data_IF_184698234027
#
_entry.id   IF_184698234027
#
_cell.length_a   1.000
_cell.length_b   1.000
_cell.length_c   1.000
_cell.angle_alpha   90.00
_cell.angle_beta   90.00
_cell.angle_gamma   90.00
#
_symmetry.space_group_name_H-M   'P 1'
#
loop_
_entity.id
_entity.type
_entity.pdbx_description
1 polymer ?
#
# COMPACT_ATOMS: atom_id res chain seq x y z
N UNK A 1 24.93 -20.89 -41.00
CA UNK A 1 26.32 -21.91 -41.19
C UNK A 1 26.25 -23.04 -39.97
N UNK A 2 25.78 -23.79 -40.28
CA UNK A 2 25.92 -25.16 -39.75
C UNK A 2 27.12 -26.27 -40.38
N UNK A 3 28.69 -26.11 -39.67
CA UNK A 3 28.96 -26.81 -39.93
C UNK A 3 29.34 -28.01 -39.02
N UNK A 4 29.04 -29.35 -39.61
CA UNK A 4 29.09 -30.72 -39.28
C UNK A 4 29.21 -30.78 -37.80
N UNK A 5 28.36 -32.60 -37.82
CA UNK A 5 28.12 -33.07 -36.87
C UNK A 5 29.82 -33.27 -35.91
N UNK A 6 30.09 -33.05 -35.10
CA UNK A 6 30.72 -33.58 -33.99
C UNK A 6 29.80 -34.56 -33.08
N UNK A 7 29.96 -35.78 -32.98
CA UNK A 7 29.72 -36.42 -31.84
C UNK A 7 30.23 -36.55 -30.89
N UNK A 8 29.53 -34.81 -29.98
CA UNK A 8 30.30 -35.22 -28.39
C UNK A 8 28.98 -34.91 -27.82
N UNK A 9 28.69 -35.11 -26.66
CA UNK A 9 27.70 -34.21 -25.56
C UNK A 9 27.78 -33.08 -25.69
N UNK A 10 26.59 -32.28 -25.86
CA UNK A 10 26.42 -31.09 -25.83
C UNK A 10 26.40 -30.25 -24.50
N UNK A 11 27.39 -29.94 -24.06
CA UNK A 11 27.99 -29.26 -22.63
C UNK A 11 26.67 -27.84 -23.19
N UNK A 12 26.32 -27.35 -21.93
CA UNK A 12 25.64 -25.67 -22.06
C UNK A 12 27.04 -25.07 -21.48
N UNK A 13 27.19 -23.86 -22.28
CA UNK A 13 27.90 -22.83 -22.28
C UNK A 13 27.91 -22.29 -20.87
N UNK A 14 29.03 -21.27 -20.13
CA UNK A 14 29.13 -20.48 -19.04
C UNK A 14 27.76 -19.78 -18.73
N UNK A 15 28.25 -18.68 -20.49
CA UNK A 15 26.64 -17.92 -20.56
C UNK A 15 25.24 -18.41 -20.45
N UNK A 16 25.09 -19.68 -20.85
CA UNK A 16 23.68 -20.01 -20.87
C UNK A 16 23.52 -20.43 -19.68
N UNK A 17 24.90 -20.81 -18.49
CA UNK A 17 24.28 -21.61 -17.48
C UNK A 17 24.05 -20.19 -16.39
N UNK A 18 24.85 -19.01 -16.40
CA UNK A 18 24.00 -17.46 -16.09
C UNK A 18 23.20 -17.13 -16.24
N UNK A 19 22.62 -17.81 -17.42
CA UNK A 19 21.22 -17.43 -17.83
C UNK A 19 20.14 -17.85 -17.12
N UNK A 20 20.64 -18.98 -17.28
CA UNK A 20 19.54 -20.14 -16.34
C UNK A 20 19.68 -20.02 -14.88
N UNK A 21 20.67 -19.81 -14.33
CA UNK A 21 20.60 -19.20 -12.69
C UNK A 21 20.63 -17.67 -12.72
N UNK A 22 20.22 -16.62 -13.24
CA UNK A 22 19.53 -15.01 -13.21
C UNK A 22 18.32 -15.63 -13.21
N UNK A 23 17.33 -16.49 -14.46
CA UNK A 23 16.19 -16.70 -14.33
C UNK A 23 15.50 -17.18 -12.81
N UNK A 24 16.18 -18.35 -12.76
CA UNK A 24 16.10 -18.78 -11.40
C UNK A 24 16.14 -17.89 -9.75
N UNK A 25 16.95 -17.16 -9.61
CA UNK A 25 17.14 -16.01 -8.78
C UNK A 25 15.87 -15.25 -8.80
N UNK A 26 15.69 -14.87 -9.87
CA UNK A 26 14.30 -13.53 -10.27
C UNK A 26 13.03 -14.03 -10.10
N UNK A 27 12.84 -15.75 -10.13
CA UNK A 27 11.65 -16.06 -9.55
C UNK A 27 11.76 -16.90 -8.33
N UNK A 28 12.84 -16.87 -7.87
CA UNK A 28 13.18 -17.06 -6.04
C UNK A 28 12.81 -15.72 -5.43
N UNK A 29 13.06 -14.70 -5.99
CA UNK A 29 13.37 -13.07 -5.41
C UNK A 29 11.62 -12.80 -5.64
N UNK A 30 11.04 -12.99 -6.55
CA UNK A 30 9.77 -12.68 -6.79
C UNK A 30 8.56 -13.82 -6.05
N UNK A 31 8.75 -14.61 -5.57
CA UNK A 31 8.18 -15.70 -4.59
C UNK A 31 7.29 -16.46 -5.73
N UNK A 32 7.66 -16.61 -6.67
CA UNK A 32 7.10 -17.58 -7.46
C UNK A 32 7.76 -18.97 -7.26
N UNK A 33 6.73 -20.10 -7.96
CA UNK A 33 7.63 -21.29 -7.48
C UNK A 33 8.13 -22.09 -9.02
N UNK A 34 8.00 -21.33 -10.19
CA UNK A 34 8.16 -22.13 -11.27
C UNK A 34 8.96 -21.00 -12.30
N UNK A 35 9.99 -21.52 -12.89
CA UNK A 35 10.81 -20.46 -13.94
C UNK A 35 10.21 -21.09 -15.54
N UNK A 36 9.64 -20.27 -15.84
CA UNK A 36 9.44 -20.73 -16.91
C UNK A 36 9.89 -19.63 -18.27
N UNK A 37 9.62 -19.96 -19.10
CA UNK A 37 10.38 -19.20 -20.34
C UNK A 37 10.43 -18.03 -20.75
N UNK A 38 9.66 -17.46 -20.65
CA UNK A 38 9.27 -15.73 -20.01
C UNK A 38 10.70 -15.32 -19.24
N UNK A 39 10.68 -15.72 -17.84
CA UNK A 39 11.63 -15.56 -17.25
C UNK A 39 13.31 -15.68 -17.61
N UNK A 40 13.45 -16.88 -18.39
CA UNK A 40 14.67 -16.91 -19.68
C UNK A 40 14.90 -16.16 -19.95
N UNK A 41 13.90 -15.69 -21.24
CA UNK A 41 14.11 -14.73 -22.09
C UNK A 41 14.43 -13.14 -21.28
N UNK A 42 13.82 -12.64 -20.55
CA UNK A 42 14.29 -11.57 -19.28
C UNK A 42 15.76 -11.82 -19.09
N UNK A 43 16.24 -12.91 -18.16
CA UNK A 43 17.45 -13.04 -18.08
C UNK A 43 18.27 -12.94 -18.92
N UNK A 44 18.41 -13.39 -20.41
CA UNK A 44 19.11 -13.21 -21.14
C UNK A 44 19.72 -11.93 -21.69
N UNK A 45 18.73 -10.79 -21.74
CA UNK A 45 19.25 -9.47 -21.93
C UNK A 45 20.34 -9.50 -21.00
N UNK A 46 20.63 -9.90 -20.12
CA UNK A 46 22.12 -9.17 -18.80
C UNK A 46 23.42 -9.92 -20.02
N UNK A 47 23.48 -10.55 -20.66
CA UNK A 47 24.39 -11.40 -21.36
C UNK A 47 24.54 -10.53 -22.61
N UNK A 48 25.40 -9.51 -22.18
CA UNK A 48 25.62 -8.00 -23.42
C UNK A 48 26.44 -8.91 -24.16
N UNK A 49 27.19 -10.49 -24.82
CA UNK A 49 28.02 -10.53 -25.84
C UNK A 49 27.15 -11.69 -26.29
N UNK A 50 25.61 -11.97 -25.98
CA UNK A 50 24.93 -13.01 -26.07
C UNK A 50 24.40 -12.67 -27.72
N UNK A 51 25.02 -13.53 -28.97
CA UNK A 51 24.13 -13.47 -30.13
C UNK A 51 22.68 -12.88 -30.40
N UNK A 52 21.87 -14.00 -29.83
CA UNK A 52 20.77 -13.51 -29.32
C UNK A 52 19.98 -12.33 -29.00
N UNK A 53 20.89 -11.72 -28.04
CA UNK A 53 20.24 -10.25 -27.44
C UNK A 53 20.76 -9.23 -28.67
N UNK A 54 22.03 -9.66 -29.09
CA UNK A 54 22.23 -9.03 -30.88
C UNK A 54 21.15 -8.48 -31.26
N UNK A 55 20.39 -9.68 -31.42
CA UNK A 55 19.30 -9.80 -32.98
C UNK A 55 18.10 -9.29 -32.47
N UNK A 56 18.00 -9.67 -31.31
CA UNK A 56 16.38 -8.86 -30.60
C UNK A 56 16.79 -7.41 -30.64
N UNK A 57 17.74 -6.68 -30.33
CA UNK A 57 18.18 -5.40 -30.30
C UNK A 57 18.27 -4.59 -31.54
N UNK A 58 18.83 -5.70 -32.40
CA UNK A 58 18.80 -4.81 -34.58
C UNK A 58 17.11 -5.24 -34.71
N UNK A 59 16.29 -5.69 -33.83
CA UNK A 59 15.12 -5.67 -34.24
C UNK A 59 14.42 -4.79 -33.67
N UNK A 60 14.59 -3.87 -32.52
CA UNK A 60 14.47 -2.72 -31.68
C UNK A 60 13.21 -3.16 -30.23
N UNK A 61 13.68 -4.72 -30.34
CA UNK A 61 13.25 -4.97 -28.99
C UNK A 61 14.25 -5.07 -27.98
N UNK A 62 14.11 -4.02 -26.89
CA UNK A 62 15.15 -3.97 -25.81
C UNK A 62 14.31 -4.91 -24.32
N UNK A 63 14.98 -4.95 -23.42
CA UNK A 63 14.91 -5.92 -22.04
C UNK A 63 13.50 -5.33 -21.70
N UNK A 64 13.04 -4.09 -21.40
CA UNK A 64 11.65 -3.54 -21.29
C UNK A 64 10.49 -3.95 -21.87
N UNK A 65 10.89 -3.87 -22.94
CA UNK A 65 9.56 -4.38 -24.03
C UNK A 65 9.03 -5.96 -23.82
N UNK A 66 10.16 -6.44 -23.41
CA UNK A 66 9.73 -7.70 -23.17
C UNK A 66 9.13 -7.95 -21.72
N UNK A 67 9.52 -7.21 -20.87
CA UNK A 67 9.10 -7.29 -19.29
C UNK A 67 7.31 -6.56 -19.30
N UNK A 68 7.73 -5.85 -19.97
CA UNK A 68 5.91 -5.01 -20.49
C UNK A 68 4.99 -6.04 -21.19
N UNK A 69 6.03 -6.88 -22.07
CA UNK A 69 4.68 -7.40 -22.61
C UNK A 69 4.23 -9.10 -21.70
N UNK A 70 5.57 -9.74 -21.36
CA UNK A 70 5.22 -10.58 -19.72
C UNK A 70 4.04 -9.76 -18.69
N UNK A 71 4.13 -8.54 -18.67
CA UNK A 71 3.41 -8.19 -17.43
C UNK A 71 2.12 -7.68 -17.68
N UNK A 72 2.21 -6.69 -18.71
CA UNK A 72 0.99 -6.34 -18.85
C UNK A 72 0.17 -6.72 -20.41
N UNK A 73 0.72 -7.44 -21.48
CA UNK A 73 0.60 -7.83 -22.52
C UNK A 73 0.56 -6.68 -23.95
N UNK A 74 1.40 -5.92 -23.43
CA UNK A 74 1.15 -4.82 -23.95
C UNK A 74 2.55 -4.89 -25.20
N UNK A 75 2.06 -5.29 -26.39
CA UNK A 75 2.52 -4.79 -27.63
C UNK A 75 3.07 -3.96 -28.09
N UNK A 76 4.62 -3.63 -28.84
CA UNK A 76 4.85 -2.40 -29.42
C UNK A 76 4.19 -2.16 -30.50
N UNK A 77 3.47 -1.12 -30.59
CA UNK A 77 3.09 -0.68 -32.19
C UNK A 77 4.14 -0.12 -32.76
N UNK A 78 4.35 -0.71 -33.95
CA UNK A 78 5.02 0.42 -35.10
C UNK A 78 4.36 1.60 -34.87
N UNK A 79 4.81 2.69 -35.13
CA UNK A 79 4.37 3.76 -35.90
C UNK A 79 5.79 4.06 -36.67
N UNK A 80 5.14 3.89 -38.21
CA UNK A 80 5.76 4.62 -38.95
C UNK A 80 5.04 5.88 -39.63
N UNK A 81 5.70 6.57 -39.37
CA UNK A 81 6.03 7.84 -40.27
C UNK A 81 6.57 9.11 -39.16
N UNK A 82 7.56 9.23 -39.19
CA UNK A 82 8.41 10.51 -39.60
C UNK A 82 10.14 10.55 -39.12
N UNK A 83 10.66 10.37 -40.24
CA UNK A 83 12.24 10.90 -40.67
C UNK A 83 12.23 12.25 -40.49
N UNK A 84 13.22 12.71 -39.44
CA UNK A 84 14.31 14.53 -39.97
C UNK A 84 15.16 13.99 -39.23
N UNK A 85 16.27 13.91 -39.74
CA UNK A 85 17.95 13.87 -39.91
C UNK A 85 18.19 14.79 -38.62
N UNK A 86 19.39 14.03 -37.52
CA UNK A 86 20.75 14.98 -37.93
C UNK A 86 21.21 14.44 -36.55
N UNK A 87 22.84 13.64 -37.01
CA UNK A 87 23.93 13.81 -36.54
C UNK A 87 24.71 13.36 -34.83
N UNK A 88 25.08 12.07 -34.60
CA UNK A 88 26.24 11.70 -33.77
C UNK A 88 26.62 12.72 -32.87
N UNK A 89 26.13 12.31 -31.82
CA UNK A 89 27.54 12.36 -30.28
C UNK A 89 27.08 11.09 -29.39
N UNK A 90 27.71 10.67 -29.15
CA UNK A 90 28.19 9.13 -28.16
C UNK A 90 27.35 10.04 -27.11
N UNK A 91 26.67 9.62 -25.98
CA UNK A 91 26.45 9.59 -24.72
C UNK A 91 25.86 9.17 -24.20
N UNK A 92 25.46 8.01 -22.91
CA UNK A 92 24.99 7.24 -22.47
C UNK A 92 23.55 7.24 -22.57
N UNK A 93 22.88 6.29 -22.88
CA UNK A 93 21.23 6.20 -22.96
C UNK A 93 20.33 7.11 -21.75
N UNK A 94 20.57 8.50 -21.70
CA UNK A 94 19.40 9.28 -21.66
C UNK A 94 17.22 8.54 -21.00
N UNK A 95 17.60 8.26 -19.72
CA UNK A 95 15.87 8.20 -19.41
C UNK A 95 15.08 9.47 -19.39
N UNK A 96 14.14 9.32 -20.16
CA UNK A 96 13.58 10.34 -21.01
C UNK A 96 13.74 11.56 -19.61
N UNK A 97 14.71 12.79 -19.01
CA UNK A 97 14.60 13.69 -18.39
C UNK A 97 13.41 14.26 -18.55
N UNK A 98 12.44 14.05 -19.32
CA UNK A 98 11.23 15.53 -19.42
C UNK A 98 10.32 15.40 -18.36
N UNK A 99 9.73 14.51 -17.60
CA UNK A 99 9.12 14.08 -16.88
C UNK A 99 9.05 13.35 -15.49
N UNK A 100 10.19 13.61 -14.66
CA UNK A 100 10.22 12.70 -13.53
C UNK A 100 9.31 12.57 -12.61
N UNK A 101 8.22 13.88 -12.58
CA UNK A 101 7.04 14.10 -11.67
C UNK A 101 5.87 12.86 -12.47
N UNK A 102 5.68 12.69 -13.45
CA UNK A 102 4.58 11.29 -13.82
C UNK A 102 5.40 10.15 -14.12
N UNK A 103 6.73 9.88 -14.24
CA UNK A 103 7.37 8.27 -13.95
C UNK A 103 7.09 8.12 -12.24
N UNK A 104 7.28 9.17 -10.91
CA UNK A 104 7.83 8.76 -9.61
C UNK A 104 6.57 8.87 -8.98
N UNK A 105 5.67 10.33 -9.28
CA UNK A 105 4.17 10.49 -8.29
C UNK A 105 2.97 10.00 -9.11
N UNK A 106 2.51 9.82 -8.40
CA UNK A 106 0.60 9.85 -8.73
C UNK A 106 0.14 10.98 -8.20
N UNK A 107 -0.74 11.76 -9.51
CA UNK A 107 -1.48 12.70 -9.39
C UNK A 107 -3.11 12.44 -8.77
N UNK A 108 -3.49 12.60 -7.52
CA UNK A 108 -4.53 12.02 -6.51
C UNK A 108 -5.34 13.35 -7.50
N UNK A 109 -5.72 14.44 -8.03
CA UNK A 109 -6.52 15.16 -8.50
C UNK A 109 -7.39 14.08 -9.44
N UNK A 110 -6.44 14.24 -10.70
CA UNK A 110 -6.59 13.35 -11.44
C UNK A 110 -7.18 11.89 -11.56
N UNK A 111 -6.76 11.05 -10.03
CA UNK A 111 -7.73 9.81 -9.89
C UNK A 111 -8.75 10.23 -9.49
N UNK A 112 -9.05 11.59 -8.43
CA UNK A 112 -10.57 11.76 -7.96
C UNK A 112 -11.07 12.00 -9.75
N UNK A 113 -10.90 13.04 -10.60
CA UNK A 113 -11.53 13.03 -11.56
C UNK A 113 -12.00 12.05 -12.64
N UNK A 114 -11.13 10.95 -12.37
CA UNK A 114 -11.58 9.52 -12.82
C UNK A 114 -12.51 8.55 -11.94
N UNK A 115 -12.88 9.04 -11.04
CA UNK A 115 -13.92 8.26 -10.05
C UNK A 115 -12.79 6.86 -9.54
N UNK A 116 -11.47 6.96 -9.73
CA UNK A 116 -10.54 5.62 -9.02
C UNK A 116 -10.23 6.01 -7.15
N UNK A 117 -10.60 6.90 -6.40
CA UNK A 117 -11.05 7.24 -5.30
C UNK A 117 -11.74 6.81 -4.70
N UNK A 118 -11.91 6.40 -3.32
CA UNK A 118 -12.81 5.88 -2.62
C UNK A 118 -13.16 7.08 -1.71
N UNK A 119 -14.80 6.96 -1.65
CA UNK A 119 -15.22 8.09 -0.84
C UNK A 119 -14.85 7.93 0.73
N UNK A 120 -14.54 9.53 1.08
CA UNK A 120 -13.82 9.63 2.65
C UNK A 120 -14.96 9.86 3.71
N UNK A 121 -15.23 8.93 4.39
CA UNK A 121 -16.29 9.35 5.53
C UNK A 121 -16.03 9.30 6.64
N UNK A 122 -16.55 10.00 7.75
CA UNK A 122 -15.98 10.69 8.39
C UNK A 122 -14.78 11.46 8.19
N UNK A 123 -13.77 11.77 9.41
CA UNK A 123 -12.79 12.89 9.16
C UNK A 123 -12.64 14.33 8.63
N UNK A 124 -13.92 14.58 8.92
CA UNK A 124 -14.25 15.82 8.72
C UNK A 124 -12.72 17.20 9.48
N UNK A 125 -13.01 16.64 10.54
CA UNK A 125 -11.66 17.49 11.63
C UNK A 125 -10.75 17.15 11.34
N UNK A 126 -10.28 16.39 10.88
CA UNK A 126 -8.59 16.13 10.52
C UNK A 126 -8.29 16.60 9.27
N UNK A 127 -9.18 16.32 8.20
CA UNK A 127 -9.31 17.22 6.73
C UNK A 127 -9.16 18.81 6.87
N UNK A 128 -10.02 19.33 7.54
CA UNK A 128 -10.48 20.96 8.11
C UNK A 128 -9.26 21.21 8.81
N UNK A 129 -8.36 20.49 9.61
CA UNK A 129 -7.15 20.79 10.47
C UNK A 129 -6.04 20.60 9.42
N UNK A 130 -6.23 19.70 8.41
CA UNK A 130 -5.15 19.72 7.14
C UNK A 130 -5.31 20.61 6.00
N UNK A 131 -6.14 21.81 6.12
CA UNK A 131 -6.66 22.47 5.24
C UNK A 131 -5.80 23.52 6.05
N UNK A 132 -5.90 23.88 7.31
CA UNK A 132 -5.56 24.79 7.82
C UNK A 132 -3.98 25.21 8.35
N UNK A 133 -3.80 23.87 7.90
CA UNK A 133 -2.10 24.12 8.52
C UNK A 133 -1.67 24.10 6.93
N UNK A 134 -2.22 23.72 6.06
CA UNK A 134 -1.63 23.93 4.58
C UNK A 134 -1.83 25.19 4.19
N UNK A 135 -2.31 26.30 4.70
CA UNK A 135 -2.92 27.53 4.65
C UNK A 135 -1.93 28.27 5.49
N UNK A 136 -1.64 27.54 6.04
CA UNK A 136 -0.50 28.52 7.52
C UNK A 136 0.92 28.88 6.42
N UNK A 137 1.29 30.50 6.84
CA UNK A 137 2.68 30.83 6.72
C UNK A 137 3.87 30.28 6.77
N UNK A 138 3.91 29.24 7.86
CA UNK A 138 4.83 28.66 8.62
C UNK A 138 4.60 27.36 9.12
N UNK A 139 5.04 26.31 9.80
CA UNK A 139 4.66 24.95 9.53
C UNK A 139 3.55 24.96 9.07
N UNK A 140 3.60 25.04 7.65
CA UNK A 140 2.58 24.06 6.83
C UNK A 140 2.68 23.08 5.99
N UNK A 141 2.96 22.22 6.60
CA UNK A 141 3.20 20.97 6.43
C UNK A 141 2.74 19.99 7.28
N UNK A 142 1.57 19.36 7.08
CA UNK A 142 1.12 18.24 7.85
C UNK A 142 1.64 17.49 8.39
N UNK A 143 1.60 16.87 9.09
CA UNK A 143 1.99 15.11 9.75
C UNK A 143 1.27 14.42 10.05
N UNK A 144 0.50 13.39 9.46
CA UNK A 144 -0.37 12.52 10.08
C UNK A 144 0.02 11.63 10.47
N UNK A 145 -0.21 11.57 12.25
CA UNK A 145 0.21 10.67 13.01
C UNK A 145 -0.83 9.30 13.66
N UNK A 146 -0.60 7.83 13.50
CA UNK A 146 -1.54 7.30 13.93
C UNK A 146 -1.00 5.77 13.35
N UNK A 147 -1.90 4.79 13.75
CA UNK A 147 -1.34 3.48 13.49
C UNK A 147 -1.26 2.76 12.24
N UNK A 148 -0.77 1.74 11.71
CA UNK A 148 -0.99 1.22 10.82
C UNK A 148 -2.56 0.67 10.31
N UNK A 149 -2.97 1.13 9.12
CA UNK A 149 -4.78 0.90 8.41
C UNK A 149 -5.87 1.76 9.41
N UNK A 150 -5.49 2.56 10.02
CA UNK A 150 -6.80 3.62 10.39
C UNK A 150 -7.16 4.92 8.95
N UNK A 151 -6.43 4.63 8.15
CA UNK A 151 -6.92 5.48 7.13
C UNK A 151 -6.21 7.01 6.54
N UNK A 152 -4.81 7.49 7.49
CA UNK A 152 -3.73 7.88 6.94
C UNK A 152 -3.82 8.28 4.99
N UNK A 153 -3.84 7.62 4.27
CA UNK A 153 -3.44 7.45 2.85
C UNK A 153 -5.07 7.86 2.46
N UNK A 154 -5.96 7.33 2.92
CA UNK A 154 -7.58 7.97 2.79
C UNK A 154 -7.99 10.06 2.72
N UNK A 155 -6.90 9.84 3.89
CA UNK A 155 -7.11 11.42 4.18
C UNK A 155 -6.40 12.12 2.99
N UNK A 156 -5.42 11.72 2.35
CA UNK A 156 -4.49 12.99 1.44
C UNK A 156 -5.30 12.35 0.04
N UNK A 157 -5.93 11.32 0.03
CA UNK A 157 -6.87 11.11 -1.39
C UNK A 157 -8.33 11.63 -1.08
N UNK A 158 -9.10 11.86 -0.02
CA UNK A 158 -10.08 12.47 0.53
C UNK A 158 -9.67 14.13 0.23
N UNK A 159 -8.94 14.73 0.55
CA UNK A 159 -8.48 15.66 0.49
C UNK A 159 -8.43 16.62 -0.97
N UNK A 160 -7.58 15.25 -1.50
CA UNK A 160 -8.04 16.04 -3.28
C UNK A 160 -9.10 15.52 -3.90
N UNK A 161 -9.88 14.69 -3.61
CA UNK A 161 -11.31 14.68 -4.06
C UNK A 161 -11.88 15.92 -3.63
N UNK A 162 -12.15 16.59 -1.90
CA UNK A 162 -12.59 17.75 -2.16
C UNK A 162 -12.07 18.87 -2.81
N UNK A 163 -10.82 19.03 -3.22
CA UNK A 163 -10.01 19.99 -3.94
C UNK A 163 -10.76 20.23 -5.32
N UNK A 164 -10.66 19.04 -5.94
CA UNK A 164 -11.50 18.58 -7.60
C UNK A 164 -13.32 18.98 -7.31
N UNK A 165 -13.28 19.08 -6.20
CA UNK A 165 -14.97 19.05 -5.83
C UNK A 165 -15.15 20.76 -5.89
N UNK A 166 -14.05 21.23 -5.84
CA UNK A 166 -13.73 22.67 -4.67
C UNK A 166 -14.37 22.82 -3.31
N UNK A 167 -14.41 21.84 -2.73
CA UNK A 167 -14.88 21.98 -1.50
C UNK A 167 -14.06 22.49 -0.55
N UNK A 168 -12.89 23.27 -0.73
CA UNK A 168 -11.67 23.97 0.25
C UNK A 168 -12.01 25.16 -0.44
N UNK A 169 -11.33 26.23 0.78
CA UNK A 169 -10.99 27.82 0.68
C UNK A 169 -10.10 27.60 -0.98
N UNK A 170 -10.50 29.04 -1.14
CA UNK A 170 -9.67 29.60 -2.32
C UNK A 170 -8.27 29.68 -2.31
N UNK A 171 -7.67 29.42 -1.47
CA UNK A 171 -6.35 29.39 -1.26
C UNK A 171 -5.09 28.10 -2.05
N UNK A 172 -6.58 26.63 -1.25
CA UNK A 172 -6.17 25.64 -2.08
C UNK A 172 -7.14 24.90 -3.73
N UNK A 173 -7.67 25.89 -3.85
CA UNK A 173 -8.64 25.44 -5.36
C UNK A 173 -8.09 25.26 -6.72
N UNK A 174 -6.59 25.30 -6.57
CA UNK A 174 -5.99 25.24 -7.95
C UNK A 174 -4.69 24.41 -7.09
N UNK A 175 -4.75 23.84 -6.10
CA UNK A 175 -3.66 22.58 -5.76
C UNK A 175 -3.57 21.50 -6.41
N UNK A 176 -3.09 20.71 -6.36
CA UNK A 176 -2.33 19.04 -6.94
C UNK A 176 -1.96 18.45 -5.66
N UNK A 177 -2.89 17.61 -5.38
CA UNK A 177 -1.55 16.62 -4.68
C UNK A 177 -1.20 15.38 -5.44
N UNK A 178 0.04 15.59 -5.42
CA UNK A 178 1.10 14.55 -6.00
C UNK A 178 1.43 13.19 -4.33
N UNK A 179 1.13 12.19 -4.73
CA UNK A 179 1.72 11.12 -4.39
C UNK A 179 3.05 10.41 -4.78
N UNK A 180 4.19 10.91 -4.07
CA UNK A 180 5.25 9.84 -4.14
C UNK A 180 5.62 8.40 -3.83
N UNK A 181 5.74 7.98 -5.20
CA UNK A 181 6.16 6.35 -5.32
C UNK A 181 7.00 6.11 -4.95
N UNK A 182 7.45 5.73 -3.65
CA UNK A 182 8.79 5.40 -3.25
C UNK A 182 9.79 4.17 -3.68
N UNK A 183 8.64 3.02 -4.24
CA UNK A 183 8.73 1.86 -4.68
C UNK A 183 9.37 2.56 -6.82
N UNK A 184 8.70 2.65 -7.12
CA UNK A 184 9.39 3.33 -8.54
C UNK A 184 10.39 4.28 -8.52
N UNK A 185 10.96 5.08 -7.25
CA UNK A 185 11.84 5.71 -7.17
C UNK A 185 13.46 4.89 -7.28
N UNK A 186 13.55 3.85 -6.06
CA UNK A 186 13.94 2.40 -5.35
C UNK A 186 14.05 1.77 -7.09
N UNK A 187 13.39 1.18 -7.71
CA UNK A 187 13.17 0.24 -8.52
C UNK A 187 14.17 0.47 -9.91
N UNK A 188 14.80 -0.27 -10.02
CA UNK A 188 16.45 -0.24 -11.19
C UNK A 188 17.31 0.53 -10.46
N UNK A 189 17.74 1.22 -9.30
CA UNK A 189 18.69 2.26 -8.95
C UNK A 189 19.51 1.01 -8.41
N UNK A 190 21.06 0.95 -8.99
CA UNK A 190 22.04 0.22 -8.02
C UNK A 190 23.03 1.05 -7.16
N UNK A 191 22.70 2.60 -7.24
CA UNK A 191 23.42 3.42 -6.23
C UNK A 191 22.66 4.27 -5.99
N UNK A 192 23.21 4.54 -4.61
CA UNK A 192 22.52 5.69 -3.81
C UNK A 192 22.63 7.23 -4.48
N UNK A 193 23.59 7.34 -5.74
CA UNK A 193 23.06 8.79 -6.30
C UNK A 193 22.22 8.62 -7.70
N UNK A 194 21.73 7.26 -7.82
CA UNK A 194 20.36 7.13 -8.67
C UNK A 194 19.06 7.74 -8.36
N UNK A 195 19.33 7.47 -7.01
CA UNK A 195 18.01 7.54 -6.57
C UNK A 195 17.82 9.12 -5.92
N UNK A 196 19.04 9.93 -6.04
CA UNK A 196 19.09 11.56 -5.52
C UNK A 196 18.73 11.72 -6.67
N UNK A 197 19.49 11.49 -7.61
CA UNK A 197 19.26 12.33 -8.56
C UNK A 197 17.61 12.29 -9.22
N UNK A 198 17.08 11.41 -9.05
CA UNK A 198 15.77 10.81 -9.35
C UNK A 198 14.37 11.77 -8.25
N UNK A 199 14.62 11.89 -7.34
CA UNK A 199 14.16 12.45 -6.27
C UNK A 199 14.10 13.79 -6.27
N UNK A 200 15.50 14.07 -6.78
CA UNK A 200 16.12 16.12 -7.05
C UNK A 200 15.11 16.30 -8.24
N UNK A 201 15.15 15.27 -9.51
CA UNK A 201 13.95 15.55 -10.64
C UNK A 201 12.92 16.33 -10.29
N UNK A 202 11.72 14.85 -9.38
CA UNK A 202 10.68 15.23 -8.81
C UNK A 202 10.70 16.65 -8.26
N UNK A 203 11.56 16.82 -7.19
CA UNK A 203 11.65 18.38 -6.58
C UNK A 203 11.40 19.74 -7.10
N UNK A 204 12.43 19.33 -8.16
CA UNK A 204 12.34 20.39 -8.57
C UNK A 204 11.44 20.89 -9.94
N UNK A 205 10.87 20.08 -9.91
CA UNK A 205 9.37 19.48 -10.92
C UNK A 205 8.36 20.42 -10.34
N UNK A 206 8.13 19.91 -9.29
CA UNK A 206 6.98 19.92 -8.09
C UNK A 206 7.29 21.55 -7.74
N UNK A 207 8.52 22.11 -7.74
CA UNK A 207 8.85 23.58 -6.92
C UNK A 207 8.52 24.46 -8.81
N UNK A 208 8.91 24.13 -9.32
CA UNK A 208 7.93 24.76 -10.82
C UNK A 208 6.31 24.90 -11.04
N UNK A 209 5.47 23.46 -10.67
CA UNK A 209 4.24 23.51 -10.31
C UNK A 209 3.68 24.31 -9.61
N UNK A 210 2.57 25.68 -9.83
CA UNK A 210 2.12 26.13 -8.77
C UNK A 210 1.40 25.28 -7.83
N UNK A 211 0.59 25.46 -7.09
CA UNK A 211 -0.11 24.71 -6.24
C UNK A 211 0.26 23.04 -5.88
N UNK A 212 1.23 23.33 -6.31
CA UNK A 212 1.43 21.64 -5.88
C UNK A 212 1.90 21.11 -4.10
N UNK A 213 1.26 20.44 -4.07
CA UNK A 213 1.43 19.31 -2.87
C UNK A 213 1.96 18.07 -2.69
N UNK A 214 3.14 18.40 -1.97
CA UNK A 214 3.46 16.80 -2.50
C UNK A 214 2.79 15.99 -0.85
N UNK A 215 2.71 14.79 -1.44
CA UNK A 215 2.26 13.39 -0.10
C UNK A 215 2.89 12.38 -0.20
N UNK A 216 3.73 12.09 0.91
CA UNK A 216 4.62 10.96 1.41
C UNK A 216 3.88 10.55 2.11
N UNK A 217 3.84 8.80 1.91
CA UNK A 217 3.38 8.30 2.56
C UNK A 217 4.55 7.16 3.35
N UNK A 218 4.74 6.92 4.46
CA UNK A 218 5.48 6.46 5.34
C UNK A 218 6.59 7.05 4.86
N UNK A 219 6.69 8.98 5.28
CA UNK A 219 7.60 9.46 5.45
C UNK A 219 9.03 9.35 5.91
N UNK A 220 8.95 8.58 7.17
CA UNK A 220 10.08 8.01 7.54
C UNK A 220 10.68 7.08 7.06
N UNK A 221 10.78 6.34 6.39
CA UNK A 221 11.25 5.76 5.19
C UNK A 221 12.12 6.28 4.58
N UNK A 222 12.05 7.69 4.11
CA UNK A 222 13.12 8.72 3.62
C UNK A 222 13.91 9.46 4.56
N UNK A 223 13.11 9.43 5.72
CA UNK A 223 13.90 10.68 6.63
C UNK A 223 14.68 10.14 7.71
N UNK A 224 14.55 8.39 8.22
CA UNK A 224 15.30 7.94 8.90
C UNK A 224 15.81 6.77 8.37
N UNK A 225 16.13 6.61 7.77
CA UNK A 225 16.87 5.12 7.48
C UNK A 225 18.84 5.30 7.27
N UNK A 226 18.84 6.53 7.82
CA UNK A 226 20.87 6.82 7.78
C UNK A 226 21.40 6.67 9.05
N UNK A 227 20.66 5.73 10.05
CA UNK A 227 21.41 6.08 10.98
C UNK A 227 21.67 4.58 12.07
N UNK A 228 21.08 3.58 11.16
CA UNK A 228 20.79 1.61 11.93
C UNK A 228 20.97 0.36 10.99
N UNK A 229 21.47 0.63 9.59
CA UNK A 229 21.69 -0.22 8.59
C UNK A 229 22.78 0.23 7.40
N UNK A 230 23.58 -0.26 7.06
CA UNK A 230 24.61 0.01 5.92
C UNK A 230 24.41 0.27 4.87
N UNK A 231 23.01 1.02 4.10
CA UNK A 231 22.53 0.60 2.82
C UNK A 231 21.36 1.76 2.48
N UNK A 232 20.68 2.05 3.55
CA UNK A 232 19.58 3.03 3.22
C UNK A 232 19.97 4.72 3.30
N UNK A 233 18.45 4.54 2.25
CA UNK A 233 18.59 5.86 1.44
C UNK A 233 18.41 7.49 1.99
N UNK A 234 19.25 8.10 3.14
CA UNK A 234 18.99 9.13 3.58
C UNK A 234 18.46 10.34 2.74
N UNK A 235 17.18 10.77 2.44
CA UNK A 235 16.78 11.56 2.04
C UNK A 235 16.94 13.04 2.20
N UNK A 236 16.67 12.84 3.60
CA UNK A 236 16.22 14.50 4.58
C UNK A 236 17.30 14.99 3.76
N UNK A 237 18.50 15.50 3.78
CA UNK A 237 19.06 16.51 2.94
C UNK A 237 18.44 17.27 1.66
N UNK A 238 17.53 16.20 1.36
CA UNK A 238 17.67 17.12 -0.18
C UNK A 238 16.25 17.78 0.05
N UNK A 239 15.35 16.80 1.05
CA UNK A 239 13.48 17.51 1.08
C UNK A 239 14.17 18.50 2.31
N UNK A 240 14.51 18.37 3.59
CA UNK A 240 14.65 19.93 4.68
C UNK A 240 15.58 21.20 3.71
N UNK A 241 16.00 21.15 3.23
CA UNK A 241 15.60 22.41 2.45
C UNK A 241 15.02 23.19 1.51
N UNK A 242 14.40 22.65 1.05
CA UNK A 242 12.98 22.86 0.38
C UNK A 242 11.50 22.87 1.62
N UNK A 243 12.01 22.47 2.48
CA UNK A 243 10.79 22.86 3.13
C UNK A 243 11.02 23.80 4.47
N UNK A 244 12.37 24.21 4.26
CA UNK A 244 12.58 25.45 4.94
C UNK A 244 12.75 26.60 3.97
N UNK A 245 12.86 26.92 3.08
CA UNK A 245 12.66 27.63 2.05
C UNK A 245 11.06 27.51 2.35
N UNK A 246 10.37 26.74 2.28
CA UNK A 246 8.68 27.19 1.77
C UNK A 246 8.44 27.03 0.55
N UNK A 247 9.31 26.31 -0.39
CA UNK A 247 9.47 25.92 -1.63
C UNK A 247 8.45 24.91 -2.01
N UNK A 248 8.59 23.80 -1.14
CA UNK A 248 7.74 23.00 -1.40
C UNK A 248 6.11 22.50 0.23
N UNK A 249 4.93 22.61 -0.40
CA UNK A 249 4.22 22.01 0.62
C UNK A 249 4.46 20.26 0.73
N UNK A 250 4.23 19.79 1.69
CA UNK A 250 4.32 18.26 1.74
C UNK A 250 3.01 17.98 2.99
N UNK A 251 2.59 16.99 2.84
CA UNK A 251 1.85 16.19 3.60
C UNK A 251 2.31 14.49 4.08
N UNK A 252 2.90 14.57 4.99
CA UNK A 252 3.48 13.59 5.45
C UNK A 252 2.53 12.23 6.22
N UNK A 253 2.73 10.94 6.35
CA UNK A 253 2.35 10.28 6.66
C UNK A 253 3.63 9.33 8.19
N UNK A 254 3.28 8.93 8.88
CA UNK A 254 3.37 8.47 9.87
C UNK A 254 3.04 7.48 10.97
N UNK A 255 3.78 6.33 11.55
CA UNK A 255 3.25 5.78 12.74
C UNK A 255 3.69 6.64 13.92
N UNK A 256 2.82 6.42 15.44
CA UNK A 256 3.58 7.20 16.67
C UNK A 256 4.73 6.38 17.01
N UNK A 257 5.59 5.13 16.20
CA UNK A 257 6.63 4.85 17.00
C UNK A 257 7.77 5.53 16.10
N UNK A 258 7.47 5.46 14.74
CA UNK A 258 8.42 6.36 13.93
C UNK A 258 8.62 7.61 14.28
N UNK A 259 7.00 8.69 14.43
CA UNK A 259 7.83 9.71 15.07
C UNK A 259 8.14 10.21 16.38
N UNK A 260 8.26 9.14 17.37
CA UNK A 260 8.94 9.47 18.98
C UNK A 260 10.40 8.59 18.06
N UNK A 261 10.58 8.36 17.14
CA UNK A 261 11.84 7.83 17.08
C UNK A 261 13.03 8.35 15.90
N UNK A 262 12.27 9.16 15.42
CA UNK A 262 12.89 10.22 14.05
C UNK A 262 12.34 11.52 14.04
N UNK A 263 11.21 11.84 14.46
CA UNK A 263 10.73 13.20 14.07
C UNK A 263 11.07 13.80 15.28
N UNK A 264 10.74 13.43 16.44
CA UNK A 264 10.89 13.95 18.16
C UNK A 264 12.64 13.99 17.83
N UNK A 265 13.48 13.73 17.82
CA UNK A 265 14.88 13.79 17.51
C UNK A 265 15.32 14.85 16.58
N UNK A 266 14.88 14.66 15.48
CA UNK A 266 15.31 15.89 14.30
C UNK A 266 14.56 17.25 14.60
N UNK A 267 14.97 18.20 15.20
CA UNK A 267 14.68 19.39 15.80
C UNK A 267 14.27 20.41 14.35
N UNK A 268 14.98 20.36 13.13
CA UNK A 268 14.70 20.69 11.73
C UNK A 268 13.47 20.03 11.18
N UNK A 269 13.13 19.27 11.40
CA UNK A 269 11.71 18.36 10.71
C UNK A 269 10.61 19.29 11.54
N UNK A 270 10.75 18.65 13.00
CA UNK A 270 10.25 18.79 14.17
C UNK A 270 9.36 20.96 13.63
N UNK A 271 9.81 21.35 13.47
CA UNK A 271 10.02 22.80 13.56
C UNK A 271 9.34 22.92 11.95
N UNK A 272 9.17 21.88 11.16
CA UNK A 272 8.56 22.40 9.56
C UNK A 272 7.48 21.57 9.52
N UNK A 273 7.17 20.55 10.17
CA UNK A 273 5.52 19.64 9.82
C UNK A 273 5.01 19.99 11.35
N UNK A 274 3.90 19.92 11.50
CA UNK A 274 2.49 20.17 11.97
C UNK A 274 2.02 18.94 12.75
N UNK A 275 2.15 18.21 13.82
CA UNK A 275 1.31 16.98 13.47
C UNK A 275 -0.16 16.98 13.75
N UNK A 276 -0.73 16.13 13.35
CA UNK A 276 -2.06 16.04 13.12
C UNK A 276 -1.96 14.25 13.60
N UNK A 277 -3.12 14.12 14.89
CA UNK A 277 -3.06 12.66 15.47
C UNK A 277 -4.41 11.71 14.62
N UNK A 278 -4.33 10.93 14.18
CA UNK A 278 -5.36 9.96 13.15
C UNK A 278 -5.74 8.77 14.40
N UNK A 279 -6.52 8.97 14.94
CA UNK A 279 -7.23 7.80 15.94
C UNK A 279 -7.70 6.77 15.04
N UNK A 280 -7.45 5.61 15.59
CA UNK A 280 -8.51 4.63 15.20
C UNK A 280 -10.14 4.79 15.51
N UNK A 281 -10.89 4.81 14.83
CA UNK A 281 -12.21 4.99 14.17
C UNK A 281 -13.25 3.86 15.05
N UNK A 282 -14.21 4.66 15.73
CA UNK A 282 -15.10 3.19 16.53
C UNK A 282 -15.26 2.73 15.83
N UNK A 283 -16.42 1.74 16.17
CA UNK A 283 -17.06 0.54 15.54
C UNK A 283 -18.23 1.17 14.77
N UNK A 284 -18.73 2.13 15.15
CA UNK A 284 -19.94 2.67 14.79
C UNK A 284 -19.33 3.50 13.24
N UNK A 285 -18.35 4.45 13.81
CA UNK A 285 -17.79 5.20 12.79
C UNK A 285 -17.25 4.32 11.49
N UNK A 286 -17.03 3.37 12.18
CA UNK A 286 -16.24 1.88 10.66
C UNK A 286 -17.71 1.40 10.25
N UNK A 287 -18.75 1.32 10.73
CA UNK A 287 -19.58 0.63 10.22
C UNK A 287 -20.06 1.43 8.79
N UNK A 288 -20.01 3.38 9.73
CA UNK A 288 -20.49 4.17 7.91
C UNK A 288 -19.54 4.09 7.22
N UNK A 289 -17.98 3.69 7.55
CA UNK A 289 -17.11 3.70 6.67
C UNK A 289 -17.50 2.40 5.46
N UNK A 290 -17.72 1.37 6.19
CA UNK A 290 -18.22 0.20 5.30
C UNK A 290 -19.20 0.25 4.48
N UNK A 291 -20.47 1.08 4.87
CA UNK A 291 -21.42 1.45 4.42
C UNK A 291 -21.33 2.42 3.07
N UNK A 292 -20.65 3.31 3.22
CA UNK A 292 -20.07 3.86 2.16
C UNK A 292 -19.14 3.49 0.54
N UNK A 293 -18.58 2.59 1.74
CA UNK A 293 -17.65 1.50 0.71
C UNK A 293 -18.45 0.02 -0.34
N UNK A 294 -19.76 0.11 0.40
CA UNK A 294 -20.84 -0.87 0.02
C UNK A 294 -20.69 -1.32 -1.26
N UNK A 295 -20.94 0.02 -2.19
CA UNK A 295 -21.38 -0.10 -3.61
C UNK A 295 -20.05 -0.55 -4.20
N UNK A 296 -18.82 -0.44 -4.04
CA UNK A 296 -17.64 -0.51 -4.81
C UNK A 296 -17.14 -2.30 -4.63
N UNK A 297 -17.57 -2.54 -3.69
CA UNK A 297 -16.84 -4.25 -3.10
C UNK A 297 -18.20 -5.08 -4.06
N UNK A 298 -19.80 -4.40 -3.79
CA UNK A 298 -20.60 -4.94 -4.15
C UNK A 298 -20.53 -5.00 -6.10
N UNK A 299 -19.75 -4.04 -6.64
CA UNK A 299 -19.22 -3.85 -8.29
C UNK A 299 -17.90 -4.97 -7.93
N UNK A 300 -17.07 -4.73 -7.50
CA UNK A 300 -16.20 -5.88 -7.87
C UNK A 300 -16.20 -6.86 -7.76
N UNK A 301 -17.31 -7.62 -6.55
CA UNK A 301 -17.04 -8.77 -6.54
C UNK A 301 -18.23 -9.39 -7.10
N UNK A 302 -19.38 -8.70 -7.65
CA UNK A 302 -20.65 -9.41 -8.29
C UNK A 302 -21.80 -9.76 -6.85
N UNK A 303 -21.20 -9.06 -6.32
CA UNK A 303 -22.36 -9.74 -4.90
C UNK A 303 -23.15 -8.49 -4.29
N UNK A 304 -23.71 -8.52 -2.97
CA UNK A 304 -24.85 -7.79 -2.98
C UNK A 304 -24.54 -8.47 -0.69
N UNK A 305 -23.95 -6.96 -0.16
CA UNK A 305 -23.65 -7.16 1.33
C UNK A 305 -24.45 -6.70 1.73
N UNK A 306 -25.19 -7.64 3.22
CA UNK A 306 -26.79 -6.87 4.32
C UNK A 306 -26.16 -5.85 4.91
N UNK A 307 -26.89 -5.02 5.41
CA UNK A 307 -26.15 -3.91 6.58
C UNK A 307 -25.84 -5.10 7.86
N UNK A 308 -26.23 -5.79 7.70
CA UNK A 308 -26.34 -6.48 8.81
C UNK A 308 -25.14 -7.58 9.26
N UNK A 309 -24.37 -7.80 7.98
CA UNK A 309 -23.35 -8.07 7.46
C UNK A 309 -22.07 -6.87 7.67
N UNK A 310 -22.12 -5.95 7.48
CA UNK A 310 -21.08 -4.99 7.50
C UNK A 310 -21.20 -4.35 8.55
N UNK A 311 -22.22 -4.33 9.60
CA UNK A 311 -21.97 -4.12 11.03
C UNK A 311 -21.40 -5.15 11.61
N UNK A 312 -21.59 -6.76 11.86
CA UNK A 312 -20.82 -7.82 11.83
C UNK A 312 -19.37 -7.82 11.66
N UNK A 313 -18.75 -7.55 9.99
CA UNK A 313 -18.22 -7.22 9.85
C UNK A 313 -17.03 -5.97 10.80
N UNK A 314 -17.67 -4.74 11.26
CA UNK A 314 -16.88 -4.29 12.20
C UNK A 314 -17.17 -4.55 14.20
N UNK A 315 -18.25 -4.93 14.03
CA UNK A 315 -18.28 -5.37 15.46
C UNK A 315 -17.21 -6.79 15.79
N UNK A 316 -17.18 -7.78 15.05
CA UNK A 316 -15.83 -9.00 15.23
C UNK A 316 -14.69 -8.93 14.69
N UNK A 317 -14.58 -8.01 13.74
CA UNK A 317 -13.19 -7.69 13.81
C UNK A 317 -12.49 -6.55 14.51
N UNK A 318 -13.27 -5.92 15.56
CA UNK A 318 -13.15 -5.52 16.92
C UNK A 318 -12.47 -6.39 17.91
N UNK A 319 -13.67 -7.36 17.95
CA UNK A 319 -13.28 -8.04 19.06
C UNK A 319 -12.23 -9.19 18.78
N UNK A 320 -12.25 -9.92 17.97
CA UNK A 320 -11.45 -10.89 17.55
C UNK A 320 -9.95 -10.98 16.65
N UNK A 321 -9.72 -9.74 15.97
CA UNK A 321 -8.66 -8.92 15.08
C UNK A 321 -8.24 -8.47 16.20
N UNK A 322 -7.00 -8.61 16.58
CA UNK A 322 -6.22 -7.37 18.08
C UNK A 322 -5.11 -7.52 17.20
N UNK A 323 -4.38 -7.66 16.23
CA UNK A 323 -3.05 -7.35 15.62
C UNK A 323 -2.99 -6.13 14.76
N UNK A 324 -4.41 -5.81 14.29
CA UNK A 324 -4.43 -4.79 13.29
C UNK A 324 -5.59 -3.84 13.52
N UNK A 325 -5.92 -2.73 13.24
CA UNK A 325 -6.79 -1.79 13.74
C UNK A 325 -8.11 -1.11 12.73
N UNK A 326 -9.12 -0.93 13.33
CA UNK A 326 -10.00 -0.56 12.24
C UNK A 326 -9.77 0.78 11.30
N UNK A 327 -10.10 0.91 10.47
CA UNK A 327 -11.23 0.28 9.79
C UNK A 327 -10.48 -0.67 8.50
N UNK A 328 -9.70 -0.48 8.41
CA UNK A 328 -8.69 -1.68 7.29
C UNK A 328 -8.98 -3.44 8.08
N UNK A 329 -9.20 -3.90 9.02
CA UNK A 329 -9.53 -5.14 9.42
C UNK A 329 -10.45 -5.36 9.30
N UNK A 330 -11.89 -4.65 9.43
CA UNK A 330 -12.70 -4.85 9.08
C UNK A 330 -13.30 -4.65 7.28
N UNK A 331 -12.84 -3.96 6.64
CA UNK A 331 -12.13 -3.44 5.42
C UNK A 331 -12.03 -4.73 5.02
N UNK A 332 -10.49 -5.54 5.03
CA UNK A 332 -10.39 -7.02 4.36
C UNK A 332 -11.38 -8.08 4.83
N UNK A 333 -11.77 -7.97 6.27
CA UNK A 333 -13.29 -9.01 6.02
C UNK A 333 -14.43 -9.01 4.92
N UNK A 334 -14.69 -7.56 4.94
CA UNK A 334 -15.92 -7.42 3.58
C UNK A 334 -15.27 -8.31 2.62
N UNK A 335 -14.22 -7.48 2.23
CA UNK A 335 -12.75 -7.82 0.96
C UNK A 335 -13.11 -9.34 0.66
N UNK A 336 -12.56 -10.51 1.45
CA UNK A 336 -12.71 -11.82 1.65
C UNK A 336 -13.87 -12.52 1.72
N UNK A 337 -15.03 -11.75 2.32
CA UNK A 337 -16.03 -12.44 2.15
C UNK A 337 -16.78 -12.32 1.37
N UNK A 338 -16.61 -11.10 0.33
CA UNK A 338 -16.97 -10.64 -1.04
C UNK A 338 -16.59 -11.67 -2.35
N UNK A 339 -15.02 -11.73 -2.05
CA UNK A 339 -14.28 -12.74 -3.53
C UNK A 339 -14.70 -14.51 -2.69
N UNK A 340 -14.58 -14.72 -1.50
CA UNK A 340 -15.41 -16.12 -1.25
C UNK A 340 -16.56 -16.39 -1.38
N UNK A 341 -17.82 -15.25 -1.26
CA UNK A 341 -19.35 -15.74 -2.12
C UNK A 341 -19.37 -15.62 -3.74
N UNK A 342 -18.23 -14.79 -4.31
CA UNK A 342 -18.24 -15.13 -5.43
C UNK A 342 -17.74 -16.50 -6.29
N UNK A 343 -16.62 -17.07 -5.68
CA UNK A 343 -16.14 -18.35 -5.53
C UNK A 343 -16.87 -18.77 -5.63
N UNK A 344 -17.85 -19.53 -4.17
CA UNK A 344 -19.13 -20.78 -3.93
C UNK A 344 -20.01 -20.14 -4.96
N UNK A 345 -20.36 -19.83 -5.78
CA UNK A 345 -21.44 -19.81 -6.73
C UNK A 345 -22.17 -20.29 -7.81
N UNK A 346 -22.91 -20.98 -8.02
CA UNK A 346 -23.03 -21.42 -9.42
C UNK A 346 -23.42 -20.38 -10.32
N UNK A 347 -23.20 -19.87 -11.13
CA UNK A 347 -23.59 -18.96 -12.04
C UNK A 347 -25.16 -18.64 -12.13
N UNK A 348 -25.48 -17.54 -11.86
CA UNK A 348 -26.62 -17.04 -12.47
C UNK A 348 -27.44 -16.27 -11.48
N UNK A 349 -27.13 -16.43 -10.25
CA UNK A 349 -27.56 -15.52 -8.65
C UNK A 349 -27.09 -14.19 -8.14
N UNK A 350 -27.31 -13.32 -8.07
CA UNK A 350 -26.99 -12.40 -7.52
C UNK A 350 -26.46 -12.86 -5.48
N UNK A 351 -25.49 -12.98 -5.48
CA UNK A 351 -25.05 -14.08 -4.26
C UNK A 351 -25.17 -12.48 -2.92
N UNK A 352 -25.59 -12.92 -2.12
CA UNK A 352 -25.98 -12.14 -1.03
C UNK A 352 -24.50 -12.61 0.16
N UNK A 353 -23.64 -11.57 0.83
CA UNK A 353 -23.17 -11.43 1.84
C UNK A 353 -23.92 -11.25 3.28
N UNK A 354 -24.09 -12.59 4.02
CA UNK A 354 -24.68 -12.67 5.43
C UNK A 354 -23.72 -12.59 6.73
N UNK A 355 -24.60 -12.41 7.56
CA UNK A 355 -23.40 -12.80 8.85
C UNK A 355 -22.87 -13.85 8.94
N UNK A 356 -23.43 -14.89 9.02
CA UNK A 356 -22.61 -16.25 8.95
C UNK A 356 -21.64 -16.42 7.95
N UNK A 357 -21.05 -15.40 6.58
CA UNK A 357 -20.35 -15.47 6.07
C UNK A 357 -18.87 -14.82 6.47
N UNK A 358 -19.02 -13.32 7.12
CA UNK A 358 -18.56 -13.12 8.10
C UNK A 358 -18.16 -13.49 8.61
N UNK A 359 -18.99 -13.99 9.95
CA UNK A 359 -18.53 -15.18 10.80
C UNK A 359 -17.45 -16.05 10.84
N UNK A 360 -17.52 -16.73 9.58
CA UNK A 360 -16.78 -17.73 8.82
C UNK A 360 -15.34 -16.93 8.61
N UNK A 361 -15.40 -15.56 7.95
CA UNK A 361 -14.05 -15.13 7.37
C UNK A 361 -13.21 -14.88 8.41
N UNK A 362 -13.84 -14.11 9.64
CA UNK A 362 -13.65 -13.65 11.20
C UNK A 362 -13.09 -14.68 11.89
N UNK A 363 -13.30 -16.10 11.92
CA UNK A 363 -13.00 -17.59 12.47
C UNK A 363 -11.83 -17.78 11.97
N UNK A 364 -11.44 -17.97 10.32
CA UNK A 364 -10.52 -17.60 9.77
C UNK A 364 -9.51 -17.24 9.83
N UNK A 365 -9.26 -15.94 9.83
CA UNK A 365 -8.45 -15.10 9.68
C UNK A 365 -7.80 -14.47 11.37
N UNK A 366 -9.13 -14.94 12.30
CA UNK A 366 -8.32 -15.08 13.80
C UNK A 366 -7.80 -16.25 14.62
N UNK A 367 -8.01 -17.52 13.28
CA UNK A 367 -7.78 -18.93 13.72
C UNK A 367 -8.74 -18.97 15.07
N UNK A 368 -9.63 -19.18 15.52
CA UNK A 368 -10.77 -19.43 15.94
C UNK A 368 -11.52 -20.36 15.46
N UNK A 369 -12.39 -21.27 16.30
CA UNK A 369 -13.47 -22.20 15.96
C UNK A 369 -14.77 -21.25 15.91
N UNK A 370 -15.40 -21.18 14.17
CA UNK A 370 -16.52 -20.58 13.91
C UNK A 370 -17.42 -20.11 14.92
N UNK A 371 -17.95 -21.63 15.61
CA UNK A 371 -18.39 -21.76 16.68
C UNK A 371 -18.73 -20.59 17.84
N UNK A 372 -17.21 -19.99 17.91
CA UNK A 372 -16.64 -18.78 19.28
C UNK A 372 -17.59 -17.72 18.44
N UNK A 373 -17.31 -17.58 17.44
CA UNK A 373 -17.63 -16.35 16.37
C UNK A 373 -18.52 -16.10 16.77
N UNK A 374 -19.95 -16.69 16.72
CA UNK A 374 -21.69 -17.06 16.39
C UNK A 374 -22.23 -16.82 17.84
N UNK A 375 -21.37 -17.46 18.92
CA UNK A 375 -21.74 -17.66 20.12
C UNK A 375 -21.74 -16.30 20.87
N UNK A 376 -22.92 -15.63 21.76
CA UNK A 376 -23.13 -14.59 22.31
C UNK A 376 -22.23 -14.16 23.63
N UNK A 377 -21.57 -13.36 24.21
CA UNK A 377 -20.67 -13.40 25.28
C UNK A 377 -21.86 -13.64 26.79
N UNK A 378 -22.72 -13.95 26.73
CA UNK A 378 -23.68 -13.85 27.24
C UNK A 378 -23.84 -15.57 27.45
N UNK A 379 -23.75 -16.21 26.47
CA UNK A 379 -24.30 -17.49 26.70
C UNK A 379 -23.05 -18.56 26.89
N UNK A 380 -21.60 -17.55 26.24
CA UNK A 380 -20.37 -18.49 26.88
C UNK A 380 -19.84 -18.34 28.12
N UNK A 381 -20.31 -17.15 29.01
CA UNK A 381 -20.09 -16.97 30.34
C UNK A 381 -21.12 -17.28 31.07
N UNK A 382 -22.34 -18.06 30.70
CA UNK A 382 -23.00 -18.48 31.67
C UNK A 382 -22.50 -19.98 31.57
N UNK A 383 -22.01 -20.29 30.93
CA UNK A 383 -22.13 -22.00 30.39
C UNK A 383 -19.86 -22.49 31.23
N UNK A 384 -19.67 -21.14 30.68
CA UNK A 384 -18.30 -20.84 31.13
C UNK A 384 -17.43 -22.08 32.32
N UNK A 385 -18.40 -21.97 33.52
CA UNK A 385 -17.73 -23.18 34.57
C UNK A 385 -18.05 -24.73 34.22
N UNK A 386 -19.33 -24.66 34.00
CA UNK A 386 -19.54 -25.74 33.73
C UNK A 386 -18.69 -26.28 32.39
N UNK A 387 -18.64 -25.94 31.25
CA UNK A 387 -17.33 -26.37 30.03
C UNK A 387 -16.19 -26.26 30.39
N UNK A 388 -15.15 -25.36 32.07
CA UNK A 388 -14.43 -25.96 32.24
C UNK A 388 -14.51 -27.14 33.02
N UNK A 389 -15.16 -27.22 33.78
CA UNK A 389 -15.28 -28.82 34.28
C UNK A 389 -15.51 -29.44 34.13
N UNK A 390 -16.20 -29.67 32.30
CA UNK A 390 -15.52 -30.91 31.38
C UNK A 390 -13.85 -31.12 30.86
N UNK A 391 -13.11 -30.29 31.05
CA UNK A 391 -11.79 -30.16 30.67
C UNK A 391 -10.87 -30.48 31.79
N UNK A 392 -11.01 -30.04 32.85
CA UNK A 392 -9.78 -29.82 33.98
C UNK A 392 -10.75 -30.18 35.04
N UNK A 393 -10.17 -31.74 35.32
CA UNK A 393 -10.65 -32.00 36.83
C UNK A 393 -10.28 -31.93 38.44
N UNK A 394 -11.01 -32.26 39.48
CA UNK A 394 -9.93 -31.55 40.50
C UNK A 394 -9.79 -30.83 41.17
N UNK A 395 -9.85 -29.56 40.21
CA UNK A 395 -9.92 -28.30 40.25
C UNK A 395 -11.18 -27.01 40.18
N UNK A 396 -11.55 -27.49 40.76
CA UNK A 396 -13.63 -26.90 41.19
C UNK A 396 -13.32 -25.80 41.63
N UNK A 397 -12.39 -25.21 42.68
CA UNK A 397 -12.77 -24.05 43.35
C UNK A 397 -12.02 -23.26 42.62
N UNK A 398 -10.80 -23.37 42.10
CA UNK A 398 -10.12 -22.66 40.96
C UNK A 398 -11.06 -22.41 40.08
N UNK A 399 -11.78 -22.91 39.36
CA UNK A 399 -12.48 -23.14 38.14
C UNK A 399 -14.01 -21.77 38.25
N UNK A 400 -14.59 -22.24 39.85
CA UNK A 400 -15.13 -21.30 40.29
C UNK A 400 -14.55 -19.84 40.63
N UNK A 401 -13.59 -19.81 41.44
CA UNK A 401 -12.97 -18.60 41.27
C UNK A 401 -12.39 -17.71 39.87
N UNK A 402 -11.90 -18.50 39.44
CA UNK A 402 -11.57 -17.75 37.51
C UNK A 402 -12.62 -17.60 36.75
N UNK A 403 -13.88 -18.53 36.81
CA UNK A 403 -15.19 -18.03 36.27
C UNK A 403 -16.09 -16.72 36.66
N UNK A 404 -15.97 -16.46 38.16
CA UNK A 404 -16.04 -15.59 38.90
C UNK A 404 -15.76 -14.52 38.38
N UNK A 405 -14.62 -14.60 38.12
CA UNK A 405 -13.19 -13.19 38.11
C UNK A 405 -13.35 -12.93 36.62
N UNK A 406 -13.46 -13.87 35.79
CA UNK A 406 -14.23 -13.28 34.03
C UNK A 406 -15.14 -12.71 34.12
N UNK A 407 -15.90 -13.19 34.95
CA UNK A 407 -17.82 -13.28 34.60
C UNK A 407 -17.44 -11.68 35.26
N UNK A 408 -16.70 -11.08 36.44
CA UNK A 408 -17.02 -9.27 37.00
C UNK A 408 -16.11 -8.51 35.90
N UNK A 409 -14.97 -9.27 34.97
CA UNK A 409 -14.42 -8.29 34.64
C UNK A 409 -15.02 -7.88 33.32
N UNK A 410 -15.74 -8.77 32.41
CA UNK A 410 -16.70 -8.40 31.32
C UNK A 410 -18.27 -7.99 32.16
N UNK A 411 -18.70 -7.93 33.40
CA UNK A 411 -19.92 -7.27 33.33
C UNK A 411 -19.84 -5.92 33.52
N UNK A 412 -18.74 -5.16 33.21
CA UNK A 412 -18.51 -3.44 32.75
C UNK A 412 -18.20 -3.02 34.22
N UNK A 413 -18.06 -3.50 35.59
CA UNK A 413 -17.91 -3.00 36.67
C UNK A 413 -16.55 -3.05 37.01
N UNK A 414 -15.55 -3.37 35.91
CA UNK A 414 -14.10 -3.13 36.76
C UNK A 414 -13.39 -2.00 35.95
N UNK A 415 -12.94 -1.53 36.90
CA UNK A 415 -12.00 0.05 36.04
C UNK A 415 -11.51 -0.66 35.03
N UNK A 416 -12.01 0.39 33.24
CA UNK A 416 -11.13 0.45 32.22
C UNK A 416 -10.03 0.35 32.06
N UNK A 417 -9.55 1.11 32.94
CA UNK A 417 -7.86 1.33 32.53
C UNK A 417 -6.86 0.49 33.60
N UNK A 418 -7.23 -0.45 33.90
CA UNK A 418 -6.59 -1.93 34.53
C UNK A 418 -6.93 -3.30 33.91
#
# INVERSE_FOLDING_TARGET
IFSDVVSGEVQPTLGFQRVLQRAVFHVQSSGKKEVVGANVLVAMFGEQESQAVYLLSKQGVSRLDVVNYISHGIAKVSDETQKIEHETRDEPAGESENQPLENFATNLNQRAMQGHIDPLIGREDEIERTIQILCRRRKNNPLLVGEAGVGKTALAEGLAKKIVDREVPDVLKHSTIYSLDLGALVAGTKYRGDFEKRLKGVLRQLKKTDGAVLFIDEIHTIIGAGSASGGVMDASNLIKPMLASGDLKCIGSTTYAEFRSIFEKDHALARRFQKIDIDEPTVDETIDILKGLKTRFEEHHDVKYSNNALRAAAELSERFITDRFLPDKAIDVIDEAGANRRLLGKSGSKKSVNVNDIENIVAKIARIPSKTVSTSDTEVLKNLERDLNLMVFGQDEAITKLATSIRMSRSGLGNPDK
#
